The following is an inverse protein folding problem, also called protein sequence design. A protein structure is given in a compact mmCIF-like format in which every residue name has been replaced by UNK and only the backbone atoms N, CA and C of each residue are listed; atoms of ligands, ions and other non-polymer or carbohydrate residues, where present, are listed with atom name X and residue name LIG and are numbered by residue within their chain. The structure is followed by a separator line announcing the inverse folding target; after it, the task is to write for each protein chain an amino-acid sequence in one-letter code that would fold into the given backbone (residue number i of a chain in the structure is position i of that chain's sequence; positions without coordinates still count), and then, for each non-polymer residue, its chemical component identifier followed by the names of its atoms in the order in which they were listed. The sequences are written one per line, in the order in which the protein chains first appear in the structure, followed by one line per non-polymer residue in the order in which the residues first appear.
data_IF_229292531930
#
_entry.id   IF_229292531930
#
_cell.length_a   1.000
_cell.length_b   1.000
_cell.length_c   1.000
_cell.angle_alpha   90.00
_cell.angle_beta   90.00
_cell.angle_gamma   90.00
#
_symmetry.space_group_name_H-M   'P 1'
#
loop_
_entity.id
_entity.type
_entity.pdbx_description
1 polymer ?
#
# COMPACT_ATOMS: atom_id res chain seq x y z
N UNK A 1 5.73 -13.81 -15.48
CA UNK A 1 4.41 -14.38 -14.28
C UNK A 1 4.38 -16.53 -14.78
N UNK A 2 4.59 -17.39 -14.49
CA UNK A 2 4.22 -18.89 -15.17
C UNK A 2 3.07 -19.10 -14.34
N UNK A 3 1.30 -19.64 -15.11
CA UNK A 3 0.54 -20.23 -14.49
C UNK A 3 0.32 -21.83 -14.90
N UNK A 4 0.23 -22.55 -13.74
CA UNK A 4 -0.66 -24.06 -13.76
C UNK A 4 -1.70 -23.68 -13.54
N UNK A 5 -3.17 -24.47 -14.18
CA UNK A 5 -4.00 -24.54 -13.86
C UNK A 5 -4.53 -26.12 -13.22
N UNK A 6 -5.23 -26.34 -12.25
CA UNK A 6 -6.08 -28.00 -12.01
C UNK A 6 -7.31 -27.57 -11.65
N UNK A 7 -7.98 -27.98 -12.24
CA UNK A 7 -9.38 -28.04 -11.61
C UNK A 7 -10.48 -27.86 -10.84
N UNK A 8 -9.92 -26.48 -10.00
CA UNK A 8 -10.49 -26.04 -8.93
C UNK A 8 -10.84 -24.35 -9.52
N UNK A 9 -11.24 -23.29 -8.90
CA UNK A 9 -11.58 -21.94 -9.83
C UNK A 9 -10.44 -21.04 -9.13
N UNK A 10 -8.93 -21.58 -9.21
CA UNK A 10 -8.35 -20.59 -8.30
C UNK A 10 -7.49 -20.76 -9.41
N UNK A 11 -6.18 -19.59 -10.00
CA UNK A 11 -5.18 -19.25 -10.35
C UNK A 11 -3.74 -18.87 -9.71
N UNK A 12 -2.85 -19.55 -10.03
CA UNK A 12 -1.65 -19.43 -8.85
C UNK A 12 -1.20 -18.33 -10.06
N UNK A 13 -0.78 -17.20 -8.91
CA UNK A 13 0.02 -16.25 -9.64
C UNK A 13 1.62 -16.46 -9.06
N UNK A 14 2.58 -15.62 -9.79
CA UNK A 14 4.06 -15.61 -9.10
C UNK A 14 4.70 -14.74 -9.59
N UNK A 15 5.32 -14.11 -8.36
CA UNK A 15 5.84 -12.49 -8.17
C UNK A 15 7.02 -12.27 -8.21
N UNK A 16 7.62 -13.67 -8.75
CA UNK A 16 9.27 -13.84 -8.24
C UNK A 16 10.14 -13.30 -8.95
N UNK A 17 10.04 -12.03 -9.46
CA UNK A 17 10.37 -11.03 -10.94
C UNK A 17 11.18 -9.34 -9.48
N UNK A 18 11.96 -9.89 -8.88
CA UNK A 18 13.27 -8.85 -8.42
C UNK A 18 12.47 -8.22 -6.98
N UNK A 19 13.39 -8.14 -6.10
CA UNK A 19 14.20 -7.41 -4.93
C UNK A 19 14.41 -8.58 -3.77
N UNK A 20 15.83 -9.17 -3.61
CA UNK A 20 16.00 -9.13 -2.21
C UNK A 20 16.65 -7.88 -1.26
N UNK A 21 15.56 -7.81 -0.67
CA UNK A 21 15.51 -6.92 0.81
C UNK A 21 16.00 -7.40 2.29
N UNK A 22 17.54 -7.53 2.35
CA UNK A 22 17.65 -8.33 3.82
C UNK A 22 17.47 -7.16 4.73
N UNK A 23 16.32 -7.94 5.74
CA UNK A 23 15.87 -7.41 6.98
C UNK A 23 17.32 -6.77 8.20
N UNK A 24 17.55 -5.92 8.27
CA UNK A 24 17.83 -5.50 9.07
C UNK A 24 17.10 -4.96 10.62
N UNK A 25 16.35 -6.22 11.48
CA UNK A 25 15.88 -5.83 12.60
C UNK A 25 16.30 -4.45 13.46
N UNK A 26 15.25 -3.25 13.13
CA UNK A 26 15.56 -2.36 14.49
C UNK A 26 15.42 -2.43 15.44
N UNK A 27 15.78 -2.65 16.48
CA UNK A 27 15.79 -2.65 17.92
C UNK A 27 15.49 -1.10 18.15
N UNK A 28 14.81 -0.64 18.46
CA UNK A 28 14.50 0.65 19.05
C UNK A 28 12.83 0.33 19.93
N UNK A 29 12.57 -0.20 20.37
CA UNK A 29 11.30 -0.01 21.48
C UNK A 29 11.38 -0.93 22.97
N UNK A 30 12.63 -0.76 23.28
CA UNK A 30 12.88 -1.20 24.67
C UNK A 30 13.00 -0.16 25.76
N UNK A 31 13.26 1.13 25.47
CA UNK A 31 13.27 1.93 26.80
C UNK A 31 12.21 2.90 27.25
N UNK A 32 11.18 2.50 27.18
CA UNK A 32 9.52 2.93 27.62
C UNK A 32 9.10 2.56 28.91
N UNK A 33 9.76 1.28 29.82
CA UNK A 33 9.13 0.72 30.84
C UNK A 33 10.24 0.98 32.06
N UNK A 34 10.51 2.34 32.43
CA UNK A 34 10.70 2.55 33.98
C UNK A 34 10.60 3.46 34.04
N UNK A 35 9.51 4.00 34.85
CA UNK A 35 8.82 4.80 35.51
C UNK A 35 6.84 4.80 35.19
N UNK A 36 6.39 3.64 36.04
CA UNK A 36 4.91 3.90 36.13
C UNK A 36 5.05 4.75 37.66
N UNK A 37 5.13 6.21 37.40
CA UNK A 37 4.74 6.66 38.32
C UNK A 37 4.77 8.31 37.50
N UNK A 38 3.78 8.78 36.66
CA UNK A 38 3.50 9.82 36.02
C UNK A 38 1.96 9.73 35.99
N UNK A 39 1.31 10.87 36.81
CA UNK A 39 0.10 12.03 36.60
C UNK A 39 -0.21 11.69 35.46
N UNK A 40 -1.67 11.63 35.39
CA UNK A 40 -2.72 11.57 34.42
C UNK A 40 -2.22 12.80 33.24
N UNK A 41 -1.31 12.30 32.48
CA UNK A 41 -1.15 12.84 30.96
C UNK A 41 -2.36 12.24 30.17
N UNK A 42 -3.12 13.41 29.49
CA UNK A 42 -4.61 13.11 28.89
C UNK A 42 -4.05 11.71 27.46
N UNK A 43 -5.11 10.84 27.44
CA UNK A 43 -4.60 9.86 26.53
C UNK A 43 -4.40 10.51 25.06
N UNK A 44 -4.85 11.34 24.49
CA UNK A 44 -4.97 12.55 23.51
C UNK A 44 -3.50 12.88 23.48
N UNK A 45 -2.89 13.13 24.82
CA UNK A 45 -1.14 13.52 24.25
C UNK A 45 -0.28 13.03 24.35
N UNK A 46 -0.22 11.68 24.26
CA UNK A 46 0.60 10.32 24.04
C UNK A 46 0.51 10.30 22.89
N UNK A 47 -0.02 10.52 21.97
CA UNK A 47 -0.45 10.44 20.83
C UNK A 47 0.11 11.20 19.43
N UNK A 48 -0.27 12.58 20.44
CA UNK A 48 0.17 13.95 19.72
C UNK A 48 1.84 13.95 19.26
N UNK A 49 2.45 13.44 19.48
CA UNK A 49 4.07 13.03 18.65
C UNK A 49 3.62 11.90 17.09
N UNK A 50 3.03 10.98 17.62
CA UNK A 50 2.64 10.18 16.40
C UNK A 50 2.11 11.09 15.12
N UNK A 51 2.71 11.59 14.06
CA UNK A 51 2.06 12.43 13.06
C UNK A 51 1.50 10.84 12.02
N UNK A 52 0.09 11.14 12.61
CA UNK A 52 -0.92 10.19 11.76
C UNK A 52 -1.64 11.03 10.95
N UNK A 53 -1.89 11.35 10.19
CA UNK A 53 -3.09 11.54 9.13
C UNK A 53 -4.70 11.33 9.54
N UNK A 54 -5.45 11.62 8.91
CA UNK A 54 -7.09 11.30 9.01
C UNK A 54 -7.16 9.85 8.96
N UNK A 55 -7.98 9.26 9.79
CA UNK A 55 -8.48 7.50 9.79
C UNK A 55 -9.14 7.53 8.50
N UNK A 56 -9.29 6.73 8.01
CA UNK A 56 -10.03 6.17 6.64
C UNK A 56 -11.58 5.49 6.88
N UNK A 57 -11.14 4.93 8.29
CA UNK A 57 -12.65 4.64 8.52
C UNK A 57 -13.81 5.52 9.57
N UNK A 58 -13.09 6.33 9.95
CA UNK A 58 -13.90 7.22 11.31
C UNK A 58 -13.74 8.62 10.90
N UNK A 59 -12.84 8.67 9.82
CA UNK A 59 -12.47 10.33 9.92
C UNK A 59 -12.33 10.36 8.16
N UNK A 60 -12.98 9.60 7.76
CA UNK A 60 -13.14 9.61 5.81
C UNK A 60 -13.52 10.67 4.76
N UNK A 61 -13.83 11.52 5.43
CA UNK A 61 -14.06 12.85 4.67
C UNK A 61 -12.74 13.81 4.90
N UNK A 62 -11.91 13.35 5.57
CA UNK A 62 -10.83 14.17 6.24
C UNK A 62 -9.78 13.43 5.20
N UNK A 63 -9.87 12.57 5.33
CA UNK A 63 -8.81 11.29 4.76
C UNK A 63 -9.10 11.03 3.12
N UNK A 64 -10.39 11.28 2.24
CA UNK A 64 -10.74 11.85 1.20
C UNK A 64 -10.32 12.68 0.71
N UNK A 65 -10.34 14.05 1.36
CA UNK A 65 -9.57 15.27 1.09
C UNK A 65 -8.21 15.22 1.24
N UNK A 66 -7.90 14.76 2.02
CA UNK A 66 -5.94 13.93 1.74
C UNK A 66 -5.86 13.71 0.67
N UNK A 67 -6.39 12.45 0.66
CA UNK A 67 -5.92 12.05 -0.70
C UNK A 67 -6.47 12.84 -2.25
N UNK A 68 -7.18 13.41 -2.10
CA UNK A 68 -7.34 14.24 -3.07
C UNK A 68 -6.45 15.37 -3.47
N UNK A 69 -5.86 16.08 -2.28
CA UNK A 69 -5.22 16.83 -2.04
C UNK A 69 -3.60 16.24 -2.70
N UNK A 70 -3.26 15.03 -2.42
CA UNK A 70 -2.01 14.08 -2.87
C UNK A 70 -1.86 13.88 -4.50
N UNK A 71 -3.41 13.36 -4.92
CA UNK A 71 -3.36 13.51 -6.31
C UNK A 71 -3.00 14.91 -6.96
N UNK A 72 -3.47 16.33 -6.25
CA UNK A 72 -3.36 17.23 -6.86
C UNK A 72 -1.70 17.60 -7.38
N UNK A 73 -1.08 17.32 -6.01
CA UNK A 73 0.59 17.67 -6.28
C UNK A 73 1.24 16.50 -7.08
N UNK A 74 0.69 15.33 -6.78
CA UNK A 74 1.14 14.63 -7.97
C UNK A 74 1.07 14.78 -9.51
N UNK A 75 0.08 15.29 -9.99
CA UNK A 75 -0.15 15.93 -10.74
C UNK A 75 0.61 17.12 -11.22
N UNK A 76 0.46 18.41 -10.39
CA UNK A 76 1.45 19.35 -10.73
C UNK A 76 2.96 19.32 -10.51
N UNK A 77 3.62 18.16 -9.36
CA UNK A 77 4.74 17.70 -9.90
C UNK A 77 4.87 17.11 -11.43
N UNK A 78 4.57 16.32 -12.00
CA UNK A 78 4.35 15.86 -13.01
C UNK A 78 4.45 17.09 -14.46
N UNK A 79 3.28 17.92 -13.85
CA UNK A 79 3.13 18.71 -14.94
C UNK A 79 4.19 19.95 -15.36
N UNK A 80 5.06 20.10 -14.19
CA UNK A 80 6.21 20.79 -13.88
C UNK A 80 7.25 20.40 -14.74
N UNK A 81 6.88 18.90 -13.86
CA UNK A 81 8.16 18.18 -14.56
C UNK A 81 8.57 18.03 -16.94
N UNK A 82 7.29 18.34 -16.97
CA UNK A 82 7.09 18.17 -18.27
C UNK A 82 7.28 19.50 -18.71
N UNK A 83 6.72 20.75 -18.73
CA UNK A 83 7.36 21.83 -18.85
C UNK A 83 8.82 21.99 -18.79
N UNK A 84 9.35 21.52 -17.79
CA UNK A 84 10.90 21.39 -17.84
C UNK A 84 11.90 21.17 -18.93
N UNK A 85 11.11 19.89 -19.42
CA UNK A 85 11.80 19.11 -20.27
C UNK A 85 11.65 19.24 -21.89
N UNK A 86 10.62 19.89 -21.69
CA UNK A 86 9.88 20.68 -23.26
C UNK A 86 10.85 21.97 -22.77
N UNK A 87 10.96 22.48 -22.25
CA UNK A 87 11.88 24.31 -22.49
C UNK A 87 13.28 23.56 -22.55
N UNK A 88 14.04 22.33 -22.22
CA UNK A 88 15.60 21.89 -22.09
C UNK A 88 15.75 21.21 -23.84
N UNK A 89 15.01 20.72 -24.32
CA UNK A 89 14.91 20.00 -25.12
C UNK A 89 15.29 20.97 -26.71
N UNK A 90 14.56 22.19 -26.05
CA UNK A 90 14.46 23.54 -27.03
C UNK A 90 15.83 24.09 -27.07
N UNK A 91 16.51 24.19 -25.91
CA UNK A 91 17.82 24.61 -25.35
C UNK A 91 18.82 24.26 -26.18
N UNK A 92 19.07 22.71 -26.35
CA UNK A 92 20.14 22.27 -26.77
C UNK A 92 21.52 21.39 -25.89
N UNK A 93 20.81 21.85 -24.45
CA UNK A 93 21.62 21.59 -23.68
C UNK A 93 22.26 20.61 -23.34
N UNK A 94 23.79 19.82 -23.79
CA UNK A 94 24.13 18.76 -23.56
C UNK A 94 24.35 17.79 -21.95
N UNK A 95 24.03 16.50 -21.88
CA UNK A 95 24.40 15.92 -20.63
C UNK A 95 24.19 16.32 -19.33
N UNK A 96 23.53 16.28 -18.72
CA UNK A 96 23.28 15.77 -17.43
C UNK A 96 22.78 14.58 -17.30
N UNK A 97 23.06 13.82 -16.92
CA UNK A 97 22.51 12.41 -16.60
C UNK A 97 21.42 12.66 -15.37
N UNK A 98 20.32 12.33 -15.64
CA UNK A 98 19.25 12.55 -14.86
C UNK A 98 19.17 11.14 -13.70
N UNK A 99 19.23 11.60 -12.41
CA UNK A 99 18.50 10.89 -11.52
C UNK A 99 17.44 10.50 -11.79
N UNK A 100 16.60 8.93 -11.21
CA UNK A 100 15.69 8.68 -11.94
C UNK A 100 13.80 9.76 -12.70
N UNK A 101 13.41 10.20 -13.40
CA UNK A 101 13.03 10.99 -13.59
C UNK A 101 11.70 10.95 -12.87
N UNK A 102 11.34 11.93 -12.51
CA UNK A 102 10.20 12.54 -11.35
C UNK A 102 9.12 12.33 -12.80
N UNK A 103 7.76 12.12 -11.92
CA UNK A 103 7.52 11.36 -11.49
C UNK A 103 6.76 10.21 -11.71
N UNK A 104 7.44 9.20 -12.28
CA UNK A 104 6.92 7.67 -12.60
C UNK A 104 7.21 7.32 -11.14
N UNK A 105 6.76 7.79 -10.13
CA UNK A 105 6.97 7.03 -8.70
C UNK A 105 5.76 6.11 -8.55
N UNK A 106 6.57 4.53 -8.41
CA UNK A 106 5.68 3.81 -7.73
C UNK A 106 4.29 3.96 -6.57
N UNK A 107 3.39 3.19 -7.04
CA UNK A 107 2.29 3.37 -6.76
C UNK A 107 2.98 2.98 -4.64
N UNK A 108 3.58 1.60 -4.80
CA UNK A 108 4.12 1.12 -3.50
C UNK A 108 4.56 2.10 -3.03
N UNK A 109 5.74 3.33 -3.45
CA UNK A 109 6.58 3.95 -2.87
C UNK A 109 5.52 4.60 -2.24
N UNK A 110 4.63 5.67 -3.37
CA UNK A 110 3.58 6.48 -2.94
C UNK A 110 3.14 6.33 -1.66
N UNK A 111 2.37 5.18 -1.22
CA UNK A 111 1.86 4.45 -0.30
C UNK A 111 2.32 5.24 0.81
N UNK A 112 3.67 3.83 0.73
CA UNK A 112 4.78 4.42 2.31
C UNK A 112 5.18 5.76 2.45
N UNK A 113 4.89 6.59 1.38
CA UNK A 113 6.15 7.60 1.72
C UNK A 113 5.21 8.64 2.32
N UNK A 114 3.85 8.81 2.37
CA UNK A 114 2.43 9.44 2.69
C UNK A 114 1.56 8.43 3.67
N UNK A 115 2.13 7.36 4.22
CA UNK A 115 1.42 6.72 5.52
C UNK A 115 1.05 7.85 6.18
N UNK A 116 1.56 9.09 6.60
CA UNK A 116 1.34 9.81 7.71
C UNK A 116 0.15 11.07 7.29
N UNK A 117 -0.33 10.68 6.23
CA UNK A 117 -1.00 11.85 5.33
C UNK A 117 -2.33 11.10 4.62
N UNK A 118 -2.39 10.91 3.46
CA UNK A 118 -2.82 10.37 2.46
C UNK A 118 -3.47 8.75 2.44
N UNK A 119 -2.43 8.18 3.34
CA UNK A 119 -2.13 6.85 2.93
C UNK A 119 -2.30 6.01 4.57
N UNK A 120 -2.79 6.63 5.78
CA UNK A 120 -2.78 6.67 7.07
C UNK A 120 -2.68 5.15 7.46
N UNK A 121 -2.51 4.40 7.99
CA UNK A 121 -2.64 3.06 8.59
C UNK A 121 -1.78 1.83 7.24
N UNK A 122 -1.68 2.63 6.39
CA UNK A 122 -1.12 1.67 5.63
C UNK A 122 0.34 1.49 4.95
N UNK A 123 1.37 0.77 6.09
CA UNK A 123 2.38 0.21 6.25
C UNK A 123 3.19 -0.30 5.38
N UNK A 124 4.20 -0.61 4.67
CA UNK A 124 4.54 -1.32 4.00
C UNK A 124 4.13 -2.81 3.35
N UNK A 125 3.33 -3.29 4.36
CA UNK A 125 2.80 -4.33 4.38
C UNK A 125 1.38 -4.85 3.60
N UNK A 126 0.55 -3.95 4.27
CA UNK A 126 -0.33 -3.48 3.98
C UNK A 126 -0.62 -2.72 2.17
N UNK A 127 0.75 -2.12 2.25
CA UNK A 127 0.63 -1.55 0.24
C UNK A 127 0.66 -2.48 -0.39
N UNK A 128 1.39 -3.44 -0.35
CA UNK A 128 1.33 -4.71 -1.52
C UNK A 128 -0.15 -5.29 -1.25
N UNK A 129 -0.71 -5.47 -0.14
CA UNK A 129 -1.78 -6.09 0.02
C UNK A 129 -3.00 -5.07 -0.74
N UNK A 130 -3.19 -4.21 -0.69
CA UNK A 130 -3.72 -2.93 -1.08
C UNK A 130 -3.61 -2.57 -2.48
N UNK A 131 -2.82 -2.81 -3.07
CA UNK A 131 -1.94 -3.21 -4.74
C UNK A 131 -3.03 -4.41 -5.34
N UNK A 132 -2.62 -5.27 -4.46
CA UNK A 132 -3.13 -6.51 -4.86
C UNK A 132 -4.50 -6.78 -5.03
N UNK A 133 -5.51 -6.06 -4.06
CA UNK A 133 -6.90 -6.20 -3.66
C UNK A 133 -7.40 -4.88 -4.51
N UNK A 134 -6.61 -3.79 -4.94
CA UNK A 134 -7.34 -2.65 -6.03
C UNK A 134 -6.80 -2.93 -7.82
N UNK A 135 -6.29 -4.46 -7.89
CA UNK A 135 -5.75 -4.72 -9.24
C UNK A 135 -4.83 -3.84 -9.82
N UNK A 136 -3.81 -2.99 -9.07
CA UNK A 136 -2.85 -1.91 -9.24
C UNK A 136 -1.56 -2.39 -9.03
N UNK A 137 -0.86 -2.94 -9.84
CA UNK A 137 0.53 -3.47 -9.96
C UNK A 137 1.44 -2.59 -8.82
N UNK A 138 2.19 -3.04 -7.98
CA UNK A 138 3.27 -2.17 -6.77
C UNK A 138 4.38 -0.99 -7.41
N UNK A 139 4.40 -1.35 -9.12
CA UNK A 139 5.55 -0.29 -9.63
C UNK A 139 4.73 0.78 -10.49
N UNK A 140 3.22 0.34 -10.51
CA UNK A 140 2.90 1.45 -11.47
C UNK A 140 2.42 2.90 -11.29
N UNK A 141 3.52 3.74 -12.15
CA UNK A 141 3.38 5.08 -11.82
C UNK A 141 2.26 6.03 -11.04
N UNK A 142 2.42 6.21 -10.11
CA UNK A 142 1.32 7.13 -9.17
C UNK A 142 0.33 8.33 -10.34
N UNK A 143 1.01 8.65 -11.61
CA UNK A 143 0.92 9.66 -12.35
C UNK A 143 -0.59 9.14 -13.39
N UNK A 144 -0.27 7.80 -13.50
CA UNK A 144 -1.14 6.79 -14.39
C UNK A 144 -2.37 6.65 -13.77
N UNK A 145 -2.67 6.86 -12.46
CA UNK A 145 -3.66 6.61 -11.41
C UNK A 145 -4.36 7.96 -11.53
N UNK A 146 -2.98 9.04 -11.38
CA UNK A 146 -3.69 10.40 -10.68
C UNK A 146 -4.24 11.07 -11.77
N UNK A 147 -3.87 10.80 -13.35
CA UNK A 147 -4.49 11.23 -14.44
C UNK A 147 -5.62 10.84 -14.76
N UNK A 148 -6.26 10.08 -14.82
CA UNK A 148 -7.31 8.88 -14.75
C UNK A 148 -8.50 9.31 -13.64
N UNK A 149 -9.60 9.94 -14.06
CA UNK A 149 -10.42 9.79 -13.05
C UNK A 149 -11.32 8.70 -12.45
N UNK A 150 -11.46 7.78 -13.40
CA UNK A 150 -11.62 6.33 -13.21
C UNK A 150 -11.01 5.78 -12.39
N UNK A 151 -10.13 5.43 -12.62
CA UNK A 151 -8.65 4.70 -11.84
C UNK A 151 -8.60 5.28 -10.27
N UNK A 152 -8.68 6.68 -10.26
CA UNK A 152 -8.13 6.99 -9.11
C UNK A 152 -9.64 7.08 -8.21
N UNK A 153 -10.91 7.42 -9.09
CA UNK A 153 -12.02 6.68 -8.19
C UNK A 153 -12.14 5.16 -7.50
N UNK A 154 -11.59 4.47 -8.42
CA UNK A 154 -10.91 3.04 -7.51
C UNK A 154 -10.29 3.50 -6.45
N UNK A 155 -9.29 4.14 -6.38
CA UNK A 155 -8.18 3.84 -5.63
C UNK A 155 -8.91 4.25 -4.14
N UNK A 156 -9.97 5.74 -4.52
CA UNK A 156 -10.57 6.66 -3.69
C UNK A 156 -11.51 5.97 -2.88
N UNK A 157 -12.30 5.03 -3.54
CA UNK A 157 -13.36 4.45 -2.86
C UNK A 157 -12.80 2.49 -2.36
N UNK A 158 -11.66 2.33 -3.27
CA UNK A 158 -10.84 0.52 -2.83
C UNK A 158 -10.13 1.39 -1.12
N UNK A 159 -9.88 2.11 -1.04
CA UNK A 159 -8.65 2.15 0.29
C UNK A 159 -9.66 1.35 1.61
N UNK A 160 -10.64 2.55 1.64
CA UNK A 160 -11.54 2.38 2.83
C UNK A 160 -12.44 0.82 2.68
N UNK A 161 -12.71 0.32 1.70
CA UNK A 161 -13.27 -1.07 1.22
C UNK A 161 -12.53 -2.26 1.55
N UNK A 162 -10.98 -1.91 1.38
CA UNK A 162 -9.93 -2.68 1.80
C UNK A 162 -9.29 -3.23 3.48
N UNK A 163 -9.59 -1.55 4.16
CA UNK A 163 -9.68 -1.38 4.98
C UNK A 163 -10.78 -1.88 6.37
N UNK A 164 -11.64 -1.63 5.88
CA UNK A 164 -12.55 -2.18 6.09
C UNK A 164 -12.84 -4.44 6.67
N UNK A 165 -12.43 -4.87 6.29
CA UNK A 165 -11.95 -6.14 7.26
C UNK A 165 -11.24 -6.16 7.96
N UNK A 166 -10.50 -5.47 8.76
CA UNK A 166 -9.98 -5.15 9.98
C UNK A 166 -11.07 -4.29 10.78
N UNK A 167 -12.21 -3.70 10.52
CA UNK A 167 -13.48 -4.03 11.37
C UNK A 167 -14.45 -4.52 11.78
N UNK A 168 -14.52 -5.54 10.75
CA UNK A 168 -15.06 -6.23 11.06
C UNK A 168 -15.14 -7.23 12.63
N UNK A 169 -16.48 -7.89 12.95
CA UNK A 169 -16.67 -8.71 14.44
C UNK A 169 -15.77 -9.58 14.43
N UNK A 170 -15.62 -10.32 13.15
CA UNK A 170 -15.29 -11.61 12.67
C UNK A 170 -13.67 -11.54 13.02
N UNK A 171 -12.73 -10.42 12.54
CA UNK A 171 -11.10 -10.09 12.34
C UNK A 171 -11.18 -9.71 13.98
N UNK A 172 -11.94 -8.32 14.72
CA UNK A 172 -11.73 -8.44 16.02
C UNK A 172 -11.91 -9.58 16.63
N UNK A 173 -12.87 -9.72 17.00
CA UNK A 173 -12.80 -11.20 17.80
C UNK A 173 -11.55 -12.33 17.63
N UNK A 174 -11.59 -12.84 16.20
CA UNK A 174 -10.17 -13.62 16.11
C UNK A 174 -9.07 -12.73 16.76
N UNK A 175 -8.89 -11.44 16.65
CA UNK A 175 -7.51 -10.87 17.54
C UNK A 175 -7.63 -11.12 18.68
N UNK A 176 -8.93 -10.72 19.29
CA UNK A 176 -8.92 -10.31 20.53
C UNK A 176 -9.18 -11.69 21.20
N UNK A 177 -9.57 -12.69 20.58
CA UNK A 177 -9.59 -14.14 21.20
C UNK A 177 -7.85 -15.28 21.37
N UNK A 178 -7.08 -14.48 20.52
CA UNK A 178 -5.77 -14.90 20.31
C UNK A 178 -5.13 -14.10 21.72
N UNK A 179 -5.35 -13.23 22.25
CA UNK A 179 -4.75 -12.79 23.61
C UNK A 179 -5.41 -13.81 24.76
N UNK A 180 -4.14 -14.50 25.25
CA UNK A 180 -4.17 -15.07 26.68
C UNK A 180 -5.28 -14.43 27.78
N UNK A 181 -6.39 -15.42 28.12
CA UNK A 181 -6.64 -15.20 29.29
C UNK A 181 -5.96 -14.45 30.61
N UNK A 182 -4.67 -14.98 30.53
CA UNK A 182 -3.43 -14.63 31.14
C UNK A 182 -2.67 -13.35 31.22
N UNK A 183 -2.59 -12.76 30.13
CA UNK A 183 -1.83 -11.96 29.64
C UNK A 183 -2.01 -10.65 30.78
N UNK A 184 -0.78 -10.41 31.68
CA UNK A 184 -0.37 -9.05 32.25
C UNK A 184 -0.52 -7.86 32.30
N UNK A 185 0.09 -7.87 30.60
CA UNK A 185 0.88 -6.71 30.33
C UNK A 185 0.24 -6.73 28.85
N UNK A 186 -0.94 -5.48 28.62
CA UNK A 186 -1.81 -5.11 27.56
C UNK A 186 -0.96 -4.91 26.25
N UNK A 187 0.29 -4.78 26.59
CA UNK A 187 1.27 -4.14 25.16
C UNK A 187 2.34 -5.54 25.10
N UNK A 188 2.14 -6.30 25.66
CA UNK A 188 2.88 -7.59 25.22
C UNK A 188 2.93 -8.21 24.09
N UNK A 189 3.80 -8.10 22.97
CA UNK A 189 3.31 -8.95 21.75
C UNK A 189 2.82 -10.28 21.60
N UNK A 190 1.15 -10.41 21.04
CA UNK A 190 0.81 -11.82 20.84
C UNK A 190 1.39 -12.41 20.03
N UNK A 191 2.23 -13.30 19.55
CA UNK A 191 2.55 -14.38 18.70
C UNK A 191 0.56 -15.27 18.05
N UNK A 192 0.52 -15.58 18.61
CA UNK A 192 -0.88 -16.46 18.38
C UNK A 192 -1.78 -15.21 17.49
N UNK A 193 -1.96 -13.93 17.78
CA UNK A 193 -2.72 -12.98 17.34
C UNK A 193 -1.52 -12.66 15.88
N UNK A 194 -0.41 -12.46 15.86
CA UNK A 194 0.17 -12.00 14.97
C UNK A 194 0.49 -13.49 14.00
N UNK A 195 0.40 -14.33 14.09
CA UNK A 195 0.50 -15.93 13.33
C UNK A 195 -0.99 -15.44 12.55
N UNK A 196 -2.10 -15.40 13.80
CA UNK A 196 -3.28 -15.65 12.84
C UNK A 196 -3.27 -13.95 11.41
N UNK A 197 -2.98 -12.99 11.91
CA UNK A 197 -3.06 -11.97 11.12
C UNK A 197 -2.33 -12.22 9.72
N UNK A 198 -1.03 -13.05 10.07
CA UNK A 198 -0.44 -13.22 8.80
C UNK A 198 -0.75 -14.00 7.97
N UNK A 199 -1.36 -15.27 8.54
CA UNK A 199 -1.92 -16.53 7.75
C UNK A 199 -3.49 -15.84 7.12
N UNK A 200 -3.90 -15.23 7.68
CA UNK A 200 -5.42 -15.29 7.07
C UNK A 200 -5.59 -13.54 6.32
N UNK A 201 -4.90 -12.83 7.09
CA UNK A 201 -5.28 -11.08 6.60
C UNK A 201 -4.55 -10.43 5.47
N UNK A 202 -3.04 -11.23 5.25
CA UNK A 202 -2.34 -10.43 4.62
C UNK A 202 -2.01 -12.05 3.27
N UNK A 203 -1.99 -11.15 2.36
CA UNK A 203 -2.08 -11.98 0.95
C UNK A 203 -0.84 -12.18 0.16
N UNK A 204 -0.21 -11.28 -0.04
CA UNK A 204 0.57 -11.05 -1.20
C UNK A 204 2.32 -10.47 -0.49
N UNK A 205 2.18 -10.01 0.77
CA UNK A 205 2.79 -9.27 1.17
C UNK A 205 3.98 -10.35 1.85
N UNK A 206 5.52 -10.55 1.39
CA UNK A 206 6.67 -11.74 1.27
C UNK A 206 5.72 -12.69 0.99
N UNK A 207 4.99 -12.88 0.24
CA UNK A 207 4.72 -14.31 -0.24
C UNK A 207 5.12 -14.27 -1.85
N UNK A 208 5.65 -15.04 -2.38
CA UNK A 208 6.45 -15.25 -3.64
C UNK A 208 5.08 -16.21 -4.95
N UNK A 209 3.88 -16.24 -4.21
CA UNK A 209 2.97 -17.03 -5.08
C UNK A 209 1.77 -16.84 -4.63
N UNK A 210 0.44 -16.58 -5.11
CA UNK A 210 -0.98 -16.48 -4.13
C UNK A 210 -1.66 -17.12 -5.16
N UNK A 211 -2.65 -18.06 -4.78
CA UNK A 211 -3.48 -18.90 -5.49
C UNK A 211 -4.76 -17.48 -5.67
N UNK A 212 -5.50 -16.72 -6.45
CA UNK A 212 -5.76 -16.04 -6.58
C UNK A 212 -7.55 -16.11 -7.39
N UNK A 213 -8.74 -15.91 -6.70
CA UNK A 213 -9.71 -15.57 -6.88
C UNK A 213 -10.16 -15.21 -8.27
N UNK A 214 -10.94 -16.20 -8.95
CA UNK A 214 -11.40 -15.84 -10.91
C UNK A 214 -11.52 -14.57 -11.07
N UNK A 215 -12.39 -14.15 -10.28
CA UNK A 215 -13.01 -12.45 -10.39
C UNK A 215 -11.73 -11.66 -10.20
N UNK A 216 -10.23 -11.70 -9.46
CA UNK A 216 -9.34 -10.88 -9.45
C UNK A 216 -8.56 -11.39 -10.22
N UNK A 217 -8.56 -12.63 -10.83
CA UNK A 217 -7.80 -12.99 -12.06
C UNK A 217 -8.07 -12.15 -13.53
N UNK A 218 -9.30 -11.92 -13.87
CA UNK A 218 -9.92 -11.97 -14.71
C UNK A 218 -9.35 -10.30 -14.90
N UNK A 219 -9.86 -9.81 -13.77
CA UNK A 219 -9.18 -8.21 -13.52
C UNK A 219 -7.95 -7.95 -13.87
N UNK A 220 -6.86 -8.81 -13.59
CA UNK A 220 -5.41 -8.65 -13.47
C UNK A 220 -5.15 -8.87 -15.43
N UNK A 221 -5.75 -10.09 -16.12
CA UNK A 221 -5.62 -10.60 -17.09
C UNK A 221 -6.27 -9.05 -18.22
N UNK A 222 -7.35 -8.57 -18.09
CA UNK A 222 -8.12 -7.13 -18.70
C UNK A 222 -7.34 -6.05 -18.74
N UNK A 223 -6.47 -6.07 -17.77
CA UNK A 223 -5.79 -4.54 -17.16
C UNK A 223 -4.12 -4.95 -18.01
N UNK A 224 -3.89 -6.04 -18.56
CA UNK A 224 -2.46 -6.72 -19.04
C UNK A 224 -1.39 -7.31 -18.20
N UNK A 225 -1.76 -6.72 -16.60
CA UNK A 225 -0.58 -7.01 -16.20
C UNK A 225 -0.78 -8.26 -15.87
N UNK A 226 -0.78 -9.08 -16.68
CA UNK A 226 -0.31 -10.67 -17.04
C UNK A 226 0.71 -10.73 -17.68
N UNK A 227 0.65 -10.04 -19.14
CA UNK A 227 1.25 -10.39 -20.79
C UNK A 227 2.49 -9.43 -20.11
N UNK A 228 3.79 -10.43 -19.49
CA UNK A 228 5.10 -10.00 -19.77
C UNK A 228 5.33 -8.61 -20.79
N UNK A 229 5.01 -8.61 -21.84
CA UNK A 229 5.22 -7.61 -22.54
C UNK A 229 4.55 -6.40 -22.64
N UNK A 230 3.18 -6.11 -22.04
CA UNK A 230 2.86 -5.14 -21.60
C UNK A 230 3.30 -4.31 -20.93
N UNK A 231 3.28 -2.86 -21.15
CA UNK A 231 4.07 -1.81 -20.28
C UNK A 231 2.93 -1.18 -19.81
N UNK A 232 3.14 -1.15 -18.37
CA UNK A 232 1.70 -0.62 -17.73
C UNK A 232 2.04 1.17 -18.49
N UNK A 233 0.79 1.53 -18.64
CA UNK A 233 0.67 2.90 -19.12
C UNK A 233 -0.20 2.87 -20.49
N UNK A 234 0.32 2.12 -21.64
CA UNK A 234 0.42 1.75 -23.40
C UNK A 234 -0.82 1.32 -23.34
N UNK A 235 -2.02 0.99 -24.35
CA UNK A 235 -2.84 0.31 -24.75
C UNK A 235 -2.13 -0.94 -24.93
N UNK A 236 -3.43 -1.94 -24.23
CA UNK A 236 -3.33 -3.49 -24.94
C UNK A 236 -3.14 -3.49 -26.26
N UNK A 237 -1.76 -4.12 -27.03
CA UNK A 237 -2.05 -4.61 -28.54
C UNK A 237 -2.94 -5.30 -28.77
N UNK A 238 -4.00 -5.51 -29.37
CA UNK A 238 -4.71 -6.57 -29.89
C UNK A 238 -4.10 -7.07 -30.52
N UNK A 239 -3.34 -8.33 -30.09
CA UNK A 239 -3.11 -9.03 -31.28
C UNK A 239 -4.09 -9.83 -31.78
#
# INVERSE_FOLDING_TARGET
MHVESRGVPWTKLDFQVGTQVRNKYSQSCQKILTHWNLLFKPWNTLFRKFKGGPDWIVERELAEGALKTWRANVREEHDQYQYVNSSLVELNVTEQQPTAPPPLRPMIKEICANSGAAFTGLGRHLANDLCYHLVIHPATPAIYICQDDTRFKGLLNGIPEYLKCFTEPGYLSAMAGSCGVDQENPFRFNENSNRLYMHCYVDVFRRCSKLVPEDVYLKYLYQGLLDPRHTIGELLCSN
#
